data_IF_866260827653
#
_entry.id   IF_866260827653
#
_cell.length_a   1.000
_cell.length_b   1.000
_cell.length_c   1.000
_cell.angle_alpha   90.00
_cell.angle_beta   90.00
_cell.angle_gamma   90.00
#
_symmetry.space_group_name_H-M   'P 1'
#
loop_
_entity.id
_entity.type
_entity.pdbx_description
1 polymer ?
#
# COMPACT_ATOMS: atom_id res chain seq x y z
N UNK A 1 9.12 1.80 33.09
CA UNK A 1 9.29 0.71 32.22
C UNK A 1 10.67 1.73 31.06
N UNK A 2 11.30 1.43 30.67
CA UNK A 2 12.33 2.35 30.28
C UNK A 2 11.56 2.50 28.51
N UNK A 3 11.44 3.97 28.27
CA UNK A 3 11.55 4.35 26.92
C UNK A 3 12.40 4.31 26.17
N UNK A 4 12.47 2.99 25.42
CA UNK A 4 13.13 2.96 23.79
C UNK A 4 13.11 4.10 23.12
N UNK A 5 14.91 4.48 22.66
CA UNK A 5 14.63 5.94 21.75
C UNK A 5 13.68 5.55 21.20
N UNK A 6 12.76 6.43 20.47
CA UNK A 6 11.59 6.49 19.70
C UNK A 6 12.64 6.46 17.89
N UNK A 7 13.44 6.77 17.42
CA UNK A 7 14.50 7.03 16.42
C UNK A 7 14.65 5.41 15.97
N UNK A 8 15.22 4.85 17.24
CA UNK A 8 15.74 3.38 16.25
C UNK A 8 14.59 2.65 16.23
N UNK A 9 13.73 2.29 16.90
CA UNK A 9 12.68 1.13 16.78
C UNK A 9 12.05 1.16 15.22
N UNK A 10 11.49 2.95 15.11
CA UNK A 10 11.04 3.41 13.93
C UNK A 10 11.72 3.01 12.66
N UNK A 11 12.88 3.08 12.48
CA UNK A 11 14.31 3.20 11.73
C UNK A 11 14.45 1.52 11.17
N UNK A 12 14.61 0.36 12.22
CA UNK A 12 14.16 -1.05 12.33
C UNK A 12 12.83 -1.36 11.64
N UNK A 13 11.72 -0.73 11.56
CA UNK A 13 10.13 -1.50 11.17
C UNK A 13 10.59 -0.76 10.16
N UNK A 14 10.83 0.59 9.36
CA UNK A 14 10.97 1.10 8.15
C UNK A 14 11.89 0.34 7.27
N UNK A 15 12.98 -0.58 7.55
CA UNK A 15 14.16 -1.31 7.40
C UNK A 15 13.52 -3.00 7.01
N UNK A 16 12.74 -3.65 7.82
CA UNK A 16 12.08 -4.59 8.02
C UNK A 16 10.66 -4.33 6.82
N UNK A 17 9.53 -3.09 6.40
CA UNK A 17 9.09 -3.44 5.59
C UNK A 17 9.43 -2.79 3.71
N UNK A 18 10.32 -1.81 4.53
CA UNK A 18 11.24 -1.92 2.99
C UNK A 18 11.65 -3.72 2.01
N UNK A 19 12.46 -4.24 3.32
CA UNK A 19 13.17 -5.91 3.32
C UNK A 19 11.67 -6.29 2.63
N UNK A 20 10.40 -6.39 3.52
CA UNK A 20 9.27 -7.08 2.83
C UNK A 20 8.82 -6.41 1.61
N UNK A 21 8.98 -5.16 1.25
CA UNK A 21 8.34 -4.93 0.15
C UNK A 21 9.61 -5.13 -1.19
N UNK A 22 11.04 -5.48 -0.70
CA UNK A 22 11.84 -5.93 -1.53
C UNK A 22 11.86 -7.09 -1.98
N UNK A 23 11.36 -8.18 -0.99
CA UNK A 23 11.16 -9.38 -1.26
C UNK A 23 10.22 -9.58 -2.01
N UNK A 24 9.31 -9.43 -1.54
CA UNK A 24 7.45 -9.80 -2.37
C UNK A 24 7.65 -9.16 -3.76
N UNK A 25 8.46 -8.17 -4.12
CA UNK A 25 8.50 -7.64 -5.42
C UNK A 25 9.71 -8.32 -6.65
N UNK A 26 10.80 -8.76 -5.82
CA UNK A 26 11.33 -9.55 -5.83
C UNK A 26 10.95 -11.20 -6.22
N UNK A 27 10.54 -11.77 -5.71
CA UNK A 27 9.30 -12.98 -5.84
C UNK A 27 8.37 -12.72 -7.29
N UNK A 28 7.97 -11.57 -7.35
CA UNK A 28 6.80 -11.84 -8.44
C UNK A 28 7.78 -11.61 -9.65
N UNK A 29 8.60 -10.62 -9.68
CA UNK A 29 9.41 -10.84 -10.81
C UNK A 29 10.06 -12.11 -11.06
N UNK A 30 10.59 -12.54 -10.63
CA UNK A 30 11.20 -13.99 -10.70
C UNK A 30 10.16 -15.10 -11.11
N UNK A 31 9.54 -15.34 -10.66
CA UNK A 31 8.54 -16.26 -10.23
C UNK A 31 7.12 -16.05 -11.22
N UNK A 32 6.75 -15.13 -11.13
CA UNK A 32 5.24 -14.75 -11.34
C UNK A 32 4.82 -13.42 -12.23
N UNK A 33 6.25 -13.37 -13.19
CA UNK A 33 6.35 -12.21 -14.52
C UNK A 33 4.75 -12.01 -14.83
N UNK A 34 3.48 -12.56 -15.18
CA UNK A 34 2.90 -12.73 -15.92
C UNK A 34 1.39 -13.43 -14.91
N UNK A 35 0.60 -12.69 -14.94
CA UNK A 35 -0.93 -12.77 -13.94
C UNK A 35 -1.16 -14.27 -13.80
N UNK A 36 -0.76 -15.29 -12.32
CA UNK A 36 -0.58 -16.29 -12.64
C UNK A 36 -1.88 -16.20 -10.71
N UNK A 37 -1.28 -15.34 -9.61
CA UNK A 37 -1.50 -15.86 -8.34
C UNK A 37 -2.88 -14.69 -7.99
N UNK A 38 -4.20 -15.63 -8.81
CA UNK A 38 -5.36 -14.76 -8.66
C UNK A 38 -5.69 -13.53 -9.12
N UNK A 39 -5.14 -13.11 -10.03
CA UNK A 39 -5.12 -11.77 -10.35
C UNK A 39 -6.83 -11.73 -10.97
N UNK A 40 -6.76 -10.14 -10.22
CA UNK A 40 -8.37 -9.67 -10.55
C UNK A 40 -8.75 -9.04 -12.16
N UNK A 41 -9.44 -9.71 -12.47
CA UNK A 41 -10.00 -9.71 -13.91
C UNK A 41 -10.31 -7.91 -13.82
N UNK A 42 -10.73 -7.48 -12.88
CA UNK A 42 -11.08 -5.96 -13.07
C UNK A 42 -9.80 -5.01 -12.74
N UNK A 43 -8.87 -5.83 -12.11
CA UNK A 43 -7.32 -5.05 -13.06
C UNK A 43 -7.35 -4.69 -14.53
N UNK A 44 -7.70 -5.52 -15.33
CA UNK A 44 -7.22 -5.85 -16.82
C UNK A 44 -8.35 -5.03 -17.03
N UNK A 45 -9.61 -5.30 -16.88
CA UNK A 45 -10.72 -4.40 -17.56
C UNK A 45 -11.21 -3.27 -17.46
N UNK A 46 -10.74 -2.84 -16.60
CA UNK A 46 -10.86 -1.39 -15.35
C UNK A 46 -9.46 -0.87 -14.81
N UNK A 47 -9.40 -1.07 -13.66
CA UNK A 47 -7.86 -0.68 -12.79
C UNK A 47 -6.53 0.43 -13.75
N UNK A 48 -6.42 -0.93 -15.08
CA UNK A 48 -5.00 -0.53 -15.92
C UNK A 48 -5.73 0.29 -16.90
N UNK A 49 -6.63 -0.14 -17.07
CA UNK A 49 -7.38 0.94 -18.31
C UNK A 49 -7.77 2.23 -18.29
N UNK A 50 -8.06 2.49 -17.13
CA UNK A 50 -8.64 4.23 -16.68
C UNK A 50 -7.40 4.75 -16.32
N UNK A 51 -6.19 3.84 -15.56
CA UNK A 51 -4.67 4.84 -15.51
C UNK A 51 -4.03 5.19 -16.72
N UNK A 52 -4.24 3.98 -17.53
CA UNK A 52 -3.44 4.30 -18.95
C UNK A 52 -4.39 5.82 -20.03
N UNK A 53 -5.79 5.49 -19.55
CA UNK A 53 -6.20 6.97 -20.47
C UNK A 53 -5.89 8.32 -19.48
N UNK A 54 -5.72 7.82 -17.88
CA UNK A 54 -5.21 9.62 -17.46
C UNK A 54 -3.86 9.72 -17.91
N UNK A 55 -2.96 8.57 -18.09
CA UNK A 55 -1.68 8.89 -18.27
C UNK A 55 -1.78 9.35 -19.44
N UNK A 56 -2.77 9.24 -20.82
CA UNK A 56 -3.10 9.72 -21.56
C UNK A 56 -3.49 11.36 -21.85
N UNK A 57 -4.12 11.74 -20.77
CA UNK A 57 -4.46 12.99 -20.45
C UNK A 57 -6.35 12.92 -20.36
N UNK A 58 -6.86 11.65 -20.97
CA UNK A 58 -8.51 11.01 -20.75
C UNK A 58 -8.84 11.41 -19.68
N UNK A 59 -8.60 12.26 -18.59
CA UNK A 59 -9.67 12.05 -17.64
C UNK A 59 -11.42 12.66 -17.31
N UNK A 60 -11.70 11.12 -17.40
CA UNK A 60 -13.23 11.69 -17.44
C UNK A 60 -13.86 10.76 -16.03
N UNK A 61 -15.08 10.98 -15.40
CA UNK A 61 -15.98 10.32 -14.70
C UNK A 61 -16.29 8.92 -14.89
N UNK A 62 -16.59 9.52 -16.34
CA UNK A 62 -17.25 8.11 -17.10
C UNK A 62 -16.11 6.88 -17.17
N UNK A 63 -14.79 7.37 -17.12
CA UNK A 63 -13.80 6.45 -17.14
C UNK A 63 -13.49 5.81 -15.46
N UNK A 64 -14.76 5.76 -14.61
CA UNK A 64 -14.64 5.20 -12.91
C UNK A 64 -16.10 5.03 -12.65
N UNK A 65 -16.87 4.05 -13.16
CA UNK A 65 -17.61 4.27 -13.35
C UNK A 65 -18.32 2.94 -12.06
N UNK A 66 -17.06 2.14 -11.16
CA UNK A 66 -17.66 1.34 -10.23
C UNK A 66 -16.68 2.07 -8.96
N UNK A 67 -15.17 2.14 -9.29
CA UNK A 67 -14.18 2.72 -8.33
C UNK A 67 -13.91 3.96 -8.29
N UNK A 68 -13.74 4.73 -7.57
CA UNK A 68 -12.95 6.01 -7.55
C UNK A 68 -11.50 6.31 -8.30
N UNK A 69 -11.34 7.41 -8.77
CA UNK A 69 -10.37 7.37 -9.66
C UNK A 69 -8.51 7.66 -8.96
N UNK A 70 -8.84 7.68 -7.07
CA UNK A 70 -7.38 7.15 -6.70
C UNK A 70 -6.59 5.81 -7.03
N UNK A 71 -7.12 5.09 -7.00
CA UNK A 71 -5.74 3.99 -7.43
C UNK A 71 -5.58 4.48 -8.76
N UNK A 72 -5.90 4.64 -9.76
CA UNK A 72 -5.41 5.38 -11.14
C UNK A 72 -4.98 6.16 -10.99
N UNK A 73 -5.11 7.13 -10.26
CA UNK A 73 -3.97 7.96 -10.08
C UNK A 73 -2.41 7.82 -9.28
N UNK A 74 -2.56 7.12 -8.23
CA UNK A 74 -1.19 6.55 -7.86
C UNK A 74 -0.57 5.25 -8.48
N UNK A 75 -1.70 4.27 -8.97
CA UNK A 75 -0.87 3.78 -10.47
C UNK A 75 -0.31 4.18 -11.52
N UNK A 76 -0.75 5.64 -11.96
CA UNK A 76 -0.16 6.33 -12.93
C UNK A 76 0.92 7.00 -12.59
N UNK A 77 1.52 7.33 -11.42
CA UNK A 77 2.01 8.26 -10.55
C UNK A 77 3.05 7.12 -9.90
N UNK A 78 3.22 5.79 -10.03
CA UNK A 78 3.88 4.96 -9.42
C UNK A 78 4.56 4.59 -11.43
N UNK A 79 3.61 4.22 -12.49
CA UNK A 79 3.74 3.97 -13.67
C UNK A 79 5.04 4.95 -13.90
N UNK A 80 4.90 7.10 -14.01
CA UNK A 80 5.48 7.28 -14.51
C UNK A 80 7.03 7.33 -14.13
N UNK A 81 7.53 6.89 -12.85
CA UNK A 81 8.96 6.47 -12.03
C UNK A 81 9.08 5.16 -12.49
N UNK A 82 8.61 3.80 -12.56
CA UNK A 82 8.60 2.48 -12.64
C UNK A 82 8.77 2.40 -14.49
N UNK A 83 7.87 2.97 -15.43
CA UNK A 83 7.60 2.71 -16.53
C UNK A 83 9.27 3.26 -17.24
N UNK A 84 10.00 4.27 -17.44
CA UNK A 84 11.15 4.59 -17.75
C UNK A 84 12.58 3.05 -17.81
N UNK A 85 11.95 2.68 -16.62
CA UNK A 85 12.63 1.84 -16.38
C UNK A 85 12.54 0.43 -16.81
N UNK A 86 11.54 0.11 -17.89
CA UNK A 86 11.09 -0.86 -18.53
C UNK A 86 9.91 -1.85 -17.59
N UNK A 87 9.26 -1.03 -16.32
CA UNK A 87 8.07 -1.54 -15.87
C UNK A 87 6.82 -1.43 -16.88
N UNK A 88 6.47 -2.38 -17.29
CA UNK A 88 4.73 -2.66 -17.78
C UNK A 88 3.84 -2.00 -16.88
N UNK A 89 2.44 -1.73 -16.92
CA UNK A 89 1.07 -1.51 -16.23
C UNK A 89 1.13 -2.39 -14.69
N UNK A 90 1.48 -3.92 -15.07
CA UNK A 90 0.74 -4.73 -14.14
C UNK A 90 2.04 -5.07 -13.36
N UNK A 91 3.74 -4.72 -13.52
CA UNK A 91 4.61 -4.82 -12.71
C UNK A 91 4.52 -3.79 -11.79
N UNK A 92 3.96 -2.28 -12.45
CA UNK A 92 3.49 -0.99 -11.83
C UNK A 92 2.66 -1.25 -10.61
N UNK A 93 1.93 -1.70 -11.26
CA UNK A 93 0.69 -2.24 -9.67
C UNK A 93 1.52 -3.43 -8.81
N UNK A 94 2.17 -4.03 -9.21
CA UNK A 94 2.48 -5.16 -8.39
C UNK A 94 3.77 -4.35 -7.27
N UNK A 95 4.07 -3.23 -8.10
CA UNK A 95 5.24 -2.26 -7.09
C UNK A 95 4.25 -1.75 -6.38
N UNK A 96 2.93 -1.16 -6.79
CA UNK A 96 2.16 -0.21 -5.79
C UNK A 96 1.85 -0.99 -4.64
N UNK A 97 1.68 -2.58 -4.63
CA UNK A 97 1.18 -2.94 -3.93
C UNK A 97 1.98 -3.88 -2.62
N UNK A 98 3.30 -3.94 -3.23
CA UNK A 98 4.09 -4.22 -2.05
C UNK A 98 4.71 -2.76 -1.77
N UNK A 99 4.61 -1.66 -2.38
CA UNK A 99 4.92 -0.64 -1.36
C UNK A 99 3.95 0.13 -0.69
N UNK A 100 2.44 -0.95 -0.79
CA UNK A 100 1.22 -0.32 -0.43
C UNK A 100 1.12 -1.20 0.98
N UNK A 101 1.56 -2.38 0.79
CA UNK A 101 1.70 -3.53 2.28
C UNK A 101 2.88 -3.06 3.25
N UNK A 102 4.12 -2.68 2.36
CA UNK A 102 4.89 -2.18 3.72
C UNK A 102 4.56 -0.46 4.32
N UNK A 103 3.96 0.50 3.85
CA UNK A 103 3.24 1.16 4.39
C UNK A 103 2.12 0.59 4.95
N UNK A 104 1.61 -0.26 5.00
CA UNK A 104 0.20 -0.54 5.72
C UNK A 104 0.82 -1.28 7.38
N UNK A 105 2.20 -2.24 7.06
CA UNK A 105 2.72 -2.95 8.06
C UNK A 105 3.17 -1.78 9.25
N UNK A 106 3.77 -0.23 8.49
CA UNK A 106 4.92 0.77 9.24
C UNK A 106 3.91 1.28 10.21
N UNK A 107 2.46 1.49 9.12
CA UNK A 107 1.39 1.92 9.88
C UNK A 107 0.12 1.72 10.97
N UNK A 108 0.43 0.17 10.64
CA UNK A 108 0.18 -0.74 12.06
C UNK A 108 1.13 -0.50 12.63
N UNK A 109 2.57 -1.02 12.74
CA UNK A 109 3.33 -0.59 13.82
C UNK A 109 3.28 0.43 14.73
N UNK A 110 3.49 1.39 14.35
CA UNK A 110 3.06 2.80 14.93
C UNK A 110 2.05 3.06 15.57
N UNK A 111 0.95 2.67 15.35
CA UNK A 111 -0.16 2.58 16.03
C UNK A 111 -0.61 1.64 17.18
N UNK A 112 0.07 0.45 16.90
CA UNK A 112 -0.15 -0.84 17.94
C UNK A 112 1.21 0.05 18.77
N UNK A 113 2.47 0.40 18.48
CA UNK A 113 3.43 0.98 19.16
C UNK A 113 2.88 2.24 20.33
N UNK A 114 1.95 2.48 19.77
CA UNK A 114 1.43 4.06 20.84
C UNK A 114 0.17 3.47 21.45
N UNK A 115 -0.41 2.42 21.21
CA UNK A 115 -1.59 2.03 21.72
C UNK A 115 -0.90 0.69 22.86
N UNK A 116 -0.07 -0.29 22.72
CA UNK A 116 0.11 -1.08 23.27
C UNK A 116 1.62 -1.09 23.31
N UNK A 117 2.82 -0.27 22.95
CA UNK A 117 3.55 -0.68 23.36
C UNK A 117 4.52 -1.58 22.64
N UNK A 118 6.14 -1.35 22.34
CA UNK A 118 6.95 -1.61 21.11
C UNK A 118 7.04 -3.31 21.17
N UNK A 119 7.41 -4.22 22.64
CA UNK A 119 6.66 -5.43 22.27
C UNK A 119 5.89 -6.44 21.44
N UNK A 120 4.17 -5.62 21.90
CA UNK A 120 2.91 -6.45 21.23
C UNK A 120 2.67 -5.77 19.87
N UNK A 121 3.54 -4.50 19.30
CA UNK A 121 3.22 -3.79 18.20
C UNK A 121 4.03 -4.36 16.89
N UNK A 122 5.69 -5.25 17.54
CA UNK A 122 6.67 -5.69 16.97
C UNK A 122 6.35 -7.26 16.64
N UNK A 123 5.35 -7.98 17.58
CA UNK A 123 4.31 -9.30 17.24
C UNK A 123 3.61 -9.40 15.90
N UNK A 124 2.65 -8.24 16.41
CA UNK A 124 1.75 -8.07 15.62
C UNK A 124 1.99 -7.93 14.02
N UNK A 125 2.89 -7.11 13.74
CA UNK A 125 3.54 -6.47 12.44
C UNK A 125 4.21 -7.36 12.07
N UNK A 126 5.11 -8.37 12.68
CA UNK A 126 5.70 -9.89 12.07
C UNK A 126 4.72 -10.66 11.53
N UNK A 127 3.67 -10.87 12.88
CA UNK A 127 2.71 -12.07 12.49
C UNK A 127 1.99 -11.52 11.02
N UNK A 128 1.06 -10.41 11.31
CA UNK A 128 0.92 -9.45 9.87
C UNK A 128 1.44 -9.88 8.80
N UNK A 129 2.47 -9.73 8.90
CA UNK A 129 3.69 -10.27 7.31
C UNK A 129 3.70 -11.01 7.29
N UNK A 130 3.75 -12.12 7.97
CA UNK A 130 3.52 -13.29 7.74
C UNK A 130 2.65 -14.10 7.22
N UNK A 131 1.81 -13.60 7.30
CA UNK A 131 0.45 -13.91 6.82
C UNK A 131 0.02 -14.56 5.12
N UNK A 132 -0.52 -15.74 4.76
CA UNK A 132 -0.60 -15.70 2.98
C UNK A 132 -1.31 -14.35 2.74
N UNK A 133 -2.29 -13.89 3.46
CA UNK A 133 -3.11 -12.98 2.69
C UNK A 133 -2.33 -11.87 2.34
N UNK A 134 -1.59 -11.56 3.31
CA UNK A 134 -0.60 -9.75 2.84
C UNK A 134 0.50 -10.52 2.31
N UNK A 135 0.76 -11.80 1.86
CA UNK A 135 1.64 -12.14 0.95
C UNK A 135 0.64 -11.82 -0.24
N UNK A 136 0.05 -12.70 -0.45
CA UNK A 136 -0.77 -12.82 -2.09
C UNK A 136 -1.16 -11.28 -2.74
N UNK A 137 -1.98 -10.75 -1.63
CA UNK A 137 -2.12 -9.67 -2.25
C UNK A 137 -1.04 -8.49 -2.26
N UNK A 138 0.22 -8.79 -1.85
CA UNK A 138 1.56 -7.57 -1.96
C UNK A 138 1.99 -8.24 -3.33
N UNK A 139 1.50 -9.34 -4.03
CA UNK A 139 2.03 -10.28 -5.83
C UNK A 139 0.70 -9.82 -6.14
N UNK A 140 -0.61 -9.76 -5.79
CA UNK A 140 -1.82 -9.68 -6.27
C UNK A 140 -1.85 -8.25 -7.29
N UNK A 141 -2.01 -7.94 -8.50
CA UNK A 141 -2.43 -6.40 -9.08
C UNK A 141 -3.89 -6.13 -8.82
N UNK A 142 -4.06 -5.29 -7.84
CA UNK A 142 -5.65 -4.99 -7.19
C UNK A 142 -5.31 -4.14 -6.16
N UNK A 143 -6.53 -3.23 -5.74
CA UNK A 143 -6.40 -2.02 -5.39
C UNK A 143 -6.42 -2.11 -3.58
N UNK A 144 -6.42 -3.43 -3.15
CA UNK A 144 -7.28 -4.04 -1.61
C UNK A 144 -5.72 -3.26 -0.49
N UNK A 145 -4.43 -3.79 -0.69
CA UNK A 145 -3.20 -3.20 0.17
C UNK A 145 -3.91 -1.37 -0.42
N UNK A 146 -3.80 -0.97 -1.30
CA UNK A 146 -3.37 0.82 -1.45
C UNK A 146 -4.86 0.92 0.03
N UNK A 147 -5.61 0.38 -0.64
CA UNK A 147 -7.23 0.85 0.56
C UNK A 147 -6.99 0.65 2.27
N UNK A 148 -6.73 -0.82 2.33
CA UNK A 148 -5.92 -0.90 3.84
C UNK A 148 -4.82 -0.27 4.56
N UNK A 149 -3.62 0.42 3.92
CA UNK A 149 -2.59 1.50 3.60
C UNK A 149 -3.78 2.37 4.04
N UNK A 150 -4.63 3.14 3.62
CA UNK A 150 -5.59 4.76 3.90
C UNK A 150 -6.46 4.39 5.12
N UNK A 151 -6.80 3.40 4.90
CA UNK A 151 -7.81 2.75 5.90
C UNK A 151 -7.35 2.76 7.59
N UNK A 152 -5.99 1.59 7.65
CA UNK A 152 -5.38 1.85 8.86
C UNK A 152 -4.95 3.49 9.02
N UNK A 153 -3.98 3.88 8.35
CA UNK A 153 -3.31 5.26 8.33
C UNK A 153 -4.35 6.34 8.59
N UNK A 154 -5.73 6.31 8.46
CA UNK A 154 -6.63 7.26 8.83
C UNK A 154 -6.85 6.70 10.13
N UNK A 155 -7.40 5.72 10.34
CA UNK A 155 -7.44 5.03 11.97
C UNK A 155 -6.10 5.52 13.02
N UNK A 156 -4.96 5.83 12.34
CA UNK A 156 -3.49 5.75 12.65
C UNK A 156 -4.00 7.57 13.31
N UNK A 157 -4.35 8.44 12.19
CA UNK A 157 -4.54 10.01 12.15
C UNK A 157 -5.61 10.29 13.61
N UNK A 158 -7.33 9.34 13.77
CA UNK A 158 -7.68 9.61 14.00
C UNK A 158 -7.15 9.12 16.34
N UNK A 159 -6.84 8.47 15.73
CA UNK A 159 -6.23 7.39 17.51
C UNK A 159 -5.01 8.60 17.89
N UNK A 160 -4.25 8.69 16.78
CA UNK A 160 -2.83 9.15 17.79
C UNK A 160 -2.42 10.66 17.52
N UNK A 161 -3.66 11.61 16.18
CA UNK A 161 -3.18 13.00 16.02
C UNK A 161 -3.93 13.73 17.09
N UNK A 162 -5.56 13.41 17.46
CA UNK A 162 -6.00 13.83 18.26
C UNK A 162 -6.84 15.45 17.50
N UNK A 163 -7.59 16.10 18.09
CA UNK A 163 -8.36 17.50 17.26
C UNK A 163 -8.26 17.56 16.11
N UNK A 164 -8.48 18.74 15.70
CA UNK A 164 -8.79 19.06 14.21
C UNK A 164 -8.29 18.80 12.67
N UNK A 165 -6.63 18.39 13.52
CA UNK A 165 -5.84 18.33 12.70
C UNK A 165 -5.84 16.16 12.02
N UNK A 166 -5.85 15.46 13.27
CA UNK A 166 -6.80 14.20 12.96
C UNK A 166 -7.78 14.07 12.62
N UNK A 167 -8.75 14.71 12.60
CA UNK A 167 -9.94 14.76 11.66
C UNK A 167 -9.68 15.05 10.14
N UNK A 168 -9.17 15.57 9.74
CA UNK A 168 -8.65 16.72 8.39
C UNK A 168 -8.12 15.49 8.05
N UNK A 169 -6.95 15.11 8.89
CA UNK A 169 -5.92 13.98 8.19
C UNK A 169 -6.97 12.75 7.55
N UNK A 170 -7.87 11.97 8.65
CA UNK A 170 -8.58 11.14 8.40
C UNK A 170 -9.76 11.21 7.34
N UNK A 171 -10.08 12.74 7.58
CA UNK A 171 -11.16 12.69 6.44
C UNK A 171 -10.79 13.04 4.79
N UNK A 172 -9.58 13.21 5.17
CA UNK A 172 -8.49 13.27 3.31
C UNK A 172 -8.54 12.06 2.84
N UNK A 173 -8.13 10.80 3.82
CA UNK A 173 -7.30 9.54 3.81
C UNK A 173 -8.70 8.65 3.34
N UNK A 174 -10.05 9.06 4.52
CA UNK A 174 -11.09 8.01 3.51
C UNK A 174 -11.90 8.48 2.57
N UNK A 175 -11.79 9.97 2.43
CA UNK A 175 -12.47 10.36 1.07
C UNK A 175 -11.59 10.29 -0.21
N UNK A 176 -10.73 9.59 -0.44
CA UNK A 176 -10.06 9.33 -1.31
C UNK A 176 -10.17 7.72 -1.81
#
# INVERSE_FOLDING_TARGET
>A
MPRSRPARDTLLVLLLSALYAAVAFSIHVRWYPIGDLGVESDFYSELAVSARRLAAGDFSVANYPFKGPLYSIVLTAVHAVAGPLGADWYRSAVLLNALAAAGALTVTYRLLRALFGVALAAVVTLALAGTSEVFLHAHKASSDLLFLLLQTAATAALLQAGGRRGLLGAGALVGA
#
